data_IF_072655434243
#
_entry.id   IF_072655434243
#
_cell.length_a   1.000
_cell.length_b   1.000
_cell.length_c   1.000
_cell.angle_alpha   90.00
_cell.angle_beta   90.00
_cell.angle_gamma   90.00
#
_symmetry.space_group_name_H-M   'P 1'
#
loop_
_entity.id
_entity.type
_entity.pdbx_description
1 polymer ?
#
# COMPACT_ATOMS: atom_id res chain seq x y z
N UNK A 1 -16.90 -17.41 31.76
CA UNK A 1 -15.81 -17.70 31.18
C UNK A 1 -15.94 -18.06 29.33
N UNK A 2 -14.95 -16.51 28.78
CA UNK A 2 -14.94 -16.38 26.98
C UNK A 2 -14.19 -17.33 26.62
N UNK A 3 -14.63 -18.13 26.47
CA UNK A 3 -13.84 -19.53 24.87
C UNK A 3 -13.18 -18.60 24.37
N UNK A 4 -11.59 -18.96 24.66
CA UNK A 4 -10.74 -17.64 23.86
C UNK A 4 -10.56 -18.50 22.39
N UNK A 5 -11.33 -18.04 21.17
CA UNK A 5 -11.33 -18.12 19.73
C UNK A 5 -9.98 -18.57 19.58
N UNK A 6 -10.09 -20.09 19.12
CA UNK A 6 -8.32 -20.17 19.08
C UNK A 6 -8.01 -19.35 17.38
N UNK A 7 -6.94 -18.47 17.13
CA UNK A 7 -6.46 -18.08 16.06
C UNK A 7 -6.28 -19.32 15.02
N UNK A 8 -6.77 -18.87 13.56
CA UNK A 8 -6.94 -19.74 12.81
C UNK A 8 -5.48 -19.79 12.05
N UNK A 9 -4.81 -20.83 11.71
CA UNK A 9 -3.08 -20.62 11.21
C UNK A 9 -3.28 -19.92 9.64
N UNK A 10 -4.39 -19.71 9.28
CA UNK A 10 -4.24 -19.00 8.04
C UNK A 10 -4.04 -17.61 8.24
N UNK A 11 -4.64 -16.96 9.60
CA UNK A 11 -4.06 -15.57 9.97
C UNK A 11 -3.16 -15.49 9.57
N UNK A 12 -1.76 -15.97 10.34
CA UNK A 12 -0.07 -15.91 10.26
C UNK A 12 0.25 -15.99 8.86
N UNK A 13 -0.25 -16.90 7.95
CA UNK A 13 0.22 -16.71 7.06
C UNK A 13 -0.24 -15.67 6.14
N UNK A 14 -1.49 -15.51 6.29
CA UNK A 14 -1.80 -14.08 5.33
C UNK A 14 -1.44 -12.45 5.82
N UNK A 15 -0.81 -12.50 7.62
CA UNK A 15 -0.43 -11.47 7.92
C UNK A 15 0.97 -11.11 7.79
N UNK A 16 1.98 -12.46 7.70
CA UNK A 16 3.10 -12.67 7.32
C UNK A 16 3.59 -12.21 5.83
N UNK A 17 2.55 -12.81 4.76
CA UNK A 17 2.63 -12.37 3.38
C UNK A 17 2.09 -10.94 2.74
N UNK A 18 1.04 -10.34 4.10
CA UNK A 18 0.89 -9.20 3.85
C UNK A 18 1.70 -7.94 4.14
N UNK A 19 2.45 -8.34 5.07
CA UNK A 19 3.41 -7.69 5.94
C UNK A 19 4.78 -7.57 4.93
N UNK A 20 5.00 -8.41 4.49
CA UNK A 20 6.30 -8.70 3.48
C UNK A 20 5.97 -7.89 2.37
N UNK A 21 4.58 -7.92 1.85
CA UNK A 21 4.14 -6.88 0.17
C UNK A 21 4.17 -5.75 0.58
N UNK A 22 3.66 -5.05 2.16
CA UNK A 22 3.45 -3.51 2.05
C UNK A 22 5.00 -3.32 2.70
N UNK A 23 5.61 -3.69 3.64
CA UNK A 23 7.03 -3.55 3.96
C UNK A 23 7.99 -3.08 2.09
N UNK A 24 7.67 -4.11 1.44
CA UNK A 24 8.26 -3.52 -0.30
C UNK A 24 7.40 -2.01 -0.64
N UNK A 25 6.11 -2.11 -0.30
CA UNK A 25 5.69 -0.19 -0.74
C UNK A 25 6.15 0.56 0.35
N UNK A 26 6.69 0.39 1.29
CA UNK A 26 6.83 1.07 2.41
C UNK A 26 8.48 1.48 2.12
N UNK A 27 9.36 0.46 1.57
CA UNK A 27 10.77 0.71 0.96
C UNK A 27 10.63 1.30 0.12
N UNK A 28 10.01 1.21 -1.20
CA UNK A 28 9.93 1.76 -2.09
C UNK A 28 9.34 3.76 -2.43
N UNK A 29 8.42 3.50 -0.90
CA UNK A 29 7.59 5.06 -0.95
C UNK A 29 9.23 6.00 0.42
N UNK A 30 9.42 5.04 1.21
CA UNK A 30 10.53 5.51 1.64
C UNK A 30 11.68 6.15 0.56
N UNK A 31 12.68 5.42 -0.26
CA UNK A 31 13.58 5.24 -1.30
C UNK A 31 13.23 6.64 -2.56
N UNK A 32 11.80 6.55 -2.97
CA UNK A 32 11.49 8.20 -3.41
C UNK A 32 10.58 9.00 -2.58
N UNK A 33 11.02 9.34 -1.49
CA UNK A 33 10.87 10.12 -0.76
C UNK A 33 12.24 10.74 -0.16
N UNK A 34 13.13 10.34 -0.45
CA UNK A 34 14.35 10.36 0.02
C UNK A 34 15.13 10.64 -1.04
N UNK A 35 14.53 10.53 -1.95
CA UNK A 35 15.21 10.85 -3.72
C UNK A 35 16.66 9.93 -3.82
N UNK A 36 16.70 8.66 -3.08
CA UNK A 36 17.60 7.85 -3.30
C UNK A 36 17.93 7.61 -5.01
N UNK A 37 19.04 8.35 -5.20
CA UNK A 37 19.68 8.39 -6.59
C UNK A 37 19.66 6.89 -7.68
N UNK A 38 20.50 5.96 -6.47
CA UNK A 38 20.43 4.56 -7.16
C UNK A 38 19.81 3.79 -7.22
N UNK A 39 18.34 3.70 -6.29
CA UNK A 39 17.14 3.16 -5.93
C UNK A 39 16.37 3.47 -7.65
N UNK A 40 16.14 5.20 -7.82
CA UNK A 40 15.25 5.46 -8.69
C UNK A 40 15.79 5.66 -10.17
N UNK A 41 17.02 5.59 -10.21
CA UNK A 41 17.90 5.01 -11.35
C UNK A 41 17.49 3.33 -11.58
N UNK A 42 17.76 2.22 -10.93
CA UNK A 42 17.39 1.24 -11.05
C UNK A 42 15.64 0.82 -11.55
N UNK A 43 14.80 1.60 -10.40
CA UNK A 43 13.60 1.43 -10.80
C UNK A 43 13.37 2.67 -11.91
N UNK A 44 14.13 2.85 -12.67
CA UNK A 44 13.55 3.80 -13.80
C UNK A 44 14.07 3.39 -14.95
N UNK A 45 15.47 2.38 -15.04
CA UNK A 45 15.86 1.60 -15.95
C UNK A 45 14.90 0.07 -16.08
N UNK A 46 14.69 -0.62 -15.46
CA UNK A 46 13.63 -1.90 -14.82
C UNK A 46 12.01 -1.19 -15.62
N UNK A 47 11.91 -0.15 -15.76
CA UNK A 47 10.73 0.42 -15.82
C UNK A 47 10.37 0.39 -17.74
N UNK A 48 12.01 0.77 -18.00
CA UNK A 48 12.23 1.47 -19.12
C UNK A 48 11.66 2.45 -19.38
N UNK A 49 11.72 3.77 -18.44
CA UNK A 49 11.41 5.34 -18.25
C UNK A 49 12.51 6.06 -17.87
N UNK A 50 12.89 7.17 -18.39
CA UNK A 50 13.97 7.95 -18.20
C UNK A 50 14.05 8.47 -17.02
N UNK A 51 14.92 8.69 -16.09
CA UNK A 51 15.17 9.07 -14.99
C UNK A 51 14.64 10.21 -14.72
N UNK A 52 15.29 11.24 -15.21
CA UNK A 52 14.68 12.80 -15.37
C UNK A 52 13.00 12.60 -15.61
N UNK A 53 12.44 11.55 -16.16
CA UNK A 53 11.07 12.03 -16.26
C UNK A 53 10.35 11.05 -14.99
N UNK A 54 11.02 10.08 -14.39
CA UNK A 54 10.03 9.28 -13.28
C UNK A 54 10.39 10.64 -11.86
N UNK A 55 11.69 11.03 -12.31
CA UNK A 55 12.03 12.19 -11.07
C UNK A 55 11.51 13.26 -11.02
N UNK A 56 10.73 13.87 -12.26
CA UNK A 56 10.11 14.65 -12.43
C UNK A 56 8.85 14.44 -11.52
N UNK A 57 7.98 13.28 -12.06
CA UNK A 57 6.78 12.82 -12.00
C UNK A 57 6.80 13.11 -10.62
N UNK A 58 7.31 12.42 -9.72
CA UNK A 58 7.12 11.90 -8.18
C UNK A 58 7.73 13.49 -7.25
N UNK A 59 8.11 14.16 -7.93
CA UNK A 59 8.59 15.43 -7.37
C UNK A 59 7.59 16.72 -7.83
N UNK A 60 6.98 16.71 -8.74
CA UNK A 60 5.68 17.48 -8.98
C UNK A 60 4.51 17.04 -7.77
N UNK A 61 4.45 16.18 -7.19
CA UNK A 61 3.32 15.49 -5.95
C UNK A 61 2.96 17.27 -5.00
N UNK A 62 1.84 17.44 -5.33
CA UNK A 62 1.86 18.60 -4.26
C UNK A 62 1.52 17.94 -2.72
N UNK A 63 1.65 18.70 -1.76
CA UNK A 63 1.58 18.36 -0.22
C UNK A 63 0.04 17.23 0.11
N UNK A 64 -0.86 17.62 -0.62
CA UNK A 64 -2.00 16.72 -0.36
C UNK A 64 -1.57 14.88 -1.02
N UNK A 65 -0.87 15.35 -2.20
CA UNK A 65 -1.24 13.58 -2.78
C UNK A 65 0.02 13.05 -1.91
N UNK A 66 0.79 13.58 -2.04
CA UNK A 66 2.27 12.80 -0.94
C UNK A 66 1.80 12.71 0.02
N UNK A 67 0.94 13.67 1.41
CA UNK A 67 -0.19 13.05 2.51
C UNK A 67 -0.94 11.51 2.02
N UNK A 68 -1.88 11.77 1.00
CA UNK A 68 -2.57 10.51 0.75
C UNK A 68 -1.88 9.03 0.55
N UNK A 69 -0.79 9.78 -0.88
CA UNK A 69 0.34 8.34 -0.48
C UNK A 69 0.85 7.84 0.71
N UNK A 70 1.40 8.70 1.79
CA UNK A 70 1.92 8.24 2.35
C UNK A 70 0.93 7.38 3.77
N UNK A 71 -0.22 8.04 3.47
CA UNK A 71 -1.47 7.51 4.13
C UNK A 71 -2.02 6.26 3.77
N UNK A 72 -1.74 6.03 2.27
CA UNK A 72 -1.77 4.42 1.77
C UNK A 72 -1.08 3.40 1.72
N UNK A 73 0.31 3.48 1.80
CA UNK A 73 0.95 3.21 2.13
C UNK A 73 1.41 2.36 3.60
N UNK A 74 1.53 3.70 4.37
CA UNK A 74 2.05 3.31 6.03
C UNK A 74 0.73 2.87 6.31
N UNK A 75 -0.37 2.73 6.34
CA UNK A 75 -1.98 2.57 6.49
C UNK A 75 -2.15 1.07 6.11
N UNK A 76 -1.76 0.74 5.07
CA UNK A 76 -1.33 -0.77 5.06
C UNK A 76 0.03 -1.66 4.89
N UNK A 77 0.96 -1.17 5.57
CA UNK A 77 1.67 -1.83 6.37
C UNK A 77 1.37 -1.56 7.78
N UNK A 78 0.84 -0.81 8.58
CA UNK A 78 0.31 -0.63 9.90
C UNK A 78 -0.74 -1.98 10.19
N UNK A 79 -1.84 -1.93 8.99
CA UNK A 79 -2.74 -2.66 9.14
C UNK A 79 -2.22 -4.23 8.87
N UNK A 80 -1.36 -4.31 7.95
CA UNK A 80 -0.80 -5.93 7.91
C UNK A 80 0.16 -6.65 9.72
N UNK A 81 0.83 -5.46 10.21
CA UNK A 81 1.75 -5.80 11.38
C UNK A 81 0.26 -5.94 12.90
N UNK A 82 -0.42 -4.77 12.62
CA UNK A 82 -1.99 -4.93 13.32
C UNK A 82 -2.86 -6.77 13.35
N UNK A 83 -2.60 -6.77 12.15
CA UNK A 83 -3.15 -7.89 11.73
C UNK A 83 -2.58 -9.19 12.21
N UNK A 84 -0.96 -9.44 12.82
CA UNK A 84 -0.45 -10.29 13.61
C UNK A 84 -0.20 -10.06 14.82
N UNK A 85 -0.25 -8.92 15.10
CA UNK A 85 -1.04 -8.56 16.54
C UNK A 85 -2.32 -8.91 16.93
N UNK A 86 -3.01 -9.13 16.01
CA UNK A 86 -4.74 -9.44 16.54
C UNK A 86 -5.34 -8.28 17.31
N UNK A 87 -4.66 -7.49 16.68
CA UNK A 87 -5.39 -6.30 16.57
C UNK A 87 -6.76 -5.93 16.31
N UNK A 88 -8.01 -5.19 16.62
CA UNK A 88 -9.10 -5.09 16.04
C UNK A 88 -8.72 -3.81 15.08
N UNK A 89 -7.95 -2.60 15.56
CA UNK A 89 -7.43 -1.37 14.93
C UNK A 89 -6.77 -1.71 13.28
N UNK A 90 -6.18 -3.10 13.01
CA UNK A 90 -6.39 -3.83 11.73
C UNK A 90 -7.31 -3.33 10.47
N UNK A 91 -8.49 -3.46 10.48
CA UNK A 91 -9.24 -3.08 9.82
C UNK A 91 -9.29 -1.93 9.36
N UNK A 92 -8.90 -0.68 10.70
CA UNK A 92 -9.73 0.80 10.45
C UNK A 92 -8.43 1.40 9.92
N UNK A 93 -6.85 0.58 10.12
CA UNK A 93 -5.61 0.84 9.31
C UNK A 93 -5.87 0.51 7.50
N UNK A 94 -6.30 -0.76 7.62
CA UNK A 94 -6.79 -0.89 6.04
C UNK A 94 -7.38 -0.04 5.87
N UNK A 95 -8.30 0.82 6.10
CA UNK A 95 -9.75 1.51 5.97
C UNK A 95 -8.86 2.76 5.35
N UNK A 96 -7.92 3.81 6.20
CA UNK A 96 -7.14 4.48 5.93
C UNK A 96 -6.23 4.32 4.96
N UNK A 97 -5.80 3.31 4.77
CA UNK A 97 -4.71 2.62 3.80
C UNK A 97 -5.74 3.17 1.99
N UNK A 98 -7.03 2.74 2.27
CA UNK A 98 -7.96 2.48 0.77
C UNK A 98 -8.20 4.33 1.04
N UNK A 99 -8.30 4.89 1.71
CA UNK A 99 -8.56 6.23 1.50
C UNK A 99 -7.53 6.93 1.17
N UNK A 100 -6.20 6.35 1.42
CA UNK A 100 -4.51 7.00 0.68
C UNK A 100 -4.83 7.12 -0.71
N UNK A 101 -4.95 5.26 -0.79
CA UNK A 101 -5.12 4.92 -2.23
C UNK A 101 -5.82 5.81 -3.15
N UNK A 102 -7.27 6.17 -2.82
CA UNK A 102 -8.17 6.61 -3.53
C UNK A 102 -7.34 8.34 -3.59
N UNK A 103 -7.43 8.75 -2.98
CA UNK A 103 -6.52 9.64 -2.81
C UNK A 103 -5.76 10.44 -3.89
N UNK A 104 -4.49 9.26 -3.82
CA UNK A 104 -3.61 8.98 -4.70
C UNK A 104 -4.14 8.29 -6.05
N UNK A 105 -5.20 8.01 -6.22
CA UNK A 105 -5.46 7.48 -7.47
C UNK A 105 -6.54 8.61 -8.18
N UNK A 106 -7.02 9.41 -7.70
CA UNK A 106 -7.54 10.73 -7.98
C UNK A 106 -6.44 11.85 -8.56
N UNK A 107 -5.48 12.14 -7.97
CA UNK A 107 -4.71 12.68 -8.39
C UNK A 107 -3.81 12.15 -9.82
N UNK A 108 -3.24 10.98 -9.76
CA UNK A 108 -2.99 10.89 -11.06
C UNK A 108 -4.28 10.53 -12.27
N UNK A 109 -5.14 10.37 -11.74
CA UNK A 109 -6.17 10.39 -12.85
C UNK A 109 -6.63 11.63 -13.08
N UNK A 110 -6.44 12.95 -12.28
CA UNK A 110 -6.46 14.28 -12.88
C UNK A 110 -4.93 14.90 -13.09
N UNK A 111 -4.02 14.22 -13.72
CA UNK A 111 -2.76 15.03 -14.29
C UNK A 111 -2.68 14.25 -15.15
N UNK A 112 -2.09 15.22 -16.11
CA UNK A 112 -1.07 14.65 -16.80
C UNK A 112 -0.25 13.34 -17.02
N UNK A 113 -0.14 12.58 -16.94
CA UNK A 113 0.74 11.71 -16.72
C UNK A 113 1.54 11.66 -18.05
N UNK A 114 3.01 11.41 -17.78
CA UNK A 114 4.02 11.66 -19.09
C UNK A 114 3.46 10.33 -19.76
N UNK A 115 3.84 9.78 -21.06
CA UNK A 115 3.44 8.72 -22.23
C UNK A 115 4.38 7.37 -21.24
N UNK A 116 5.55 7.60 -21.03
CA UNK A 116 6.64 6.38 -20.49
C UNK A 116 5.79 6.33 -19.28
N UNK A 117 5.40 6.82 -18.29
CA UNK A 117 4.47 6.08 -17.30
C UNK A 117 3.27 5.49 -17.24
N UNK A 118 2.79 6.42 -18.45
CA UNK A 118 1.68 5.61 -18.42
C UNK A 118 1.19 4.22 -19.03
N UNK A 119 1.63 3.04 -18.78
CA UNK A 119 1.63 1.68 -18.93
C UNK A 119 0.49 1.17 -18.64
N UNK A 120 -0.04 0.25 -19.43
CA UNK A 120 -0.66 -1.02 -19.13
C UNK A 120 -0.27 -1.58 -17.38
N UNK A 121 0.68 -1.41 -17.54
CA UNK A 121 1.28 -2.69 -16.45
C UNK A 121 1.41 -1.95 -15.47
N UNK A 122 1.61 -0.59 -15.69
CA UNK A 122 1.37 0.28 -14.31
C UNK A 122 -0.14 0.12 -13.86
N UNK A 123 -1.31 0.35 -14.56
CA UNK A 123 -3.18 0.13 -14.46
C UNK A 123 -2.94 -1.00 -14.00
N UNK A 124 -2.14 -2.34 -14.19
CA UNK A 124 -2.59 -3.36 -13.98
C UNK A 124 -2.00 -3.65 -12.34
N UNK A 125 -0.84 -3.04 -11.97
CA UNK A 125 -0.07 -3.16 -10.63
C UNK A 125 -1.22 -2.25 -9.92
N UNK A 126 -1.57 -1.02 -10.04
CA UNK A 126 -2.59 -0.19 -9.64
C UNK A 126 -3.94 -1.03 -8.96
N UNK A 127 -4.53 -1.45 -9.81
CA UNK A 127 -5.19 -2.63 -9.58
C UNK A 127 -5.08 -3.61 -8.89
N UNK A 128 -3.43 -4.35 -8.59
CA UNK A 128 -3.85 -5.86 -7.82
C UNK A 128 -3.21 -4.78 -6.43
N UNK A 129 -2.57 -3.86 -6.25
CA UNK A 129 -2.92 -3.15 -4.49
C UNK A 129 -3.99 -2.51 -4.33
N UNK A 130 -5.03 -2.20 -5.26
CA UNK A 130 -6.25 -2.03 -4.88
C UNK A 130 -6.98 -3.48 -4.35
N UNK A 131 -7.14 -4.05 -5.23
CA UNK A 131 -7.61 -5.86 -4.39
C UNK A 131 -7.03 -6.18 -3.65
N UNK A 132 -5.80 -6.06 -3.74
CA UNK A 132 -5.17 -6.83 -2.41
C UNK A 132 -5.47 -6.04 -1.01
N UNK A 133 -5.25 -4.62 -0.57
CA UNK A 133 -5.82 -3.85 0.16
C UNK A 133 -6.74 -4.00 0.57
N UNK A 134 -8.08 -4.34 -0.52
CA UNK A 134 -9.65 -4.47 -0.28
C UNK A 134 -9.77 -6.01 0.69
N UNK A 135 -8.79 -6.90 0.07
CA UNK A 135 -8.83 -7.96 0.32
C UNK A 135 -9.00 -8.43 1.79
N UNK A 136 -7.65 -7.33 2.29
CA UNK A 136 -7.02 -7.28 3.75
C UNK A 136 -7.87 -6.96 4.20
N UNK A 137 -9.03 -5.46 3.84
CA UNK A 137 -9.73 -4.97 4.93
C UNK A 137 -10.95 -6.02 5.30
N UNK A 138 -11.38 -6.44 4.03
CA UNK A 138 -12.48 -7.63 4.02
C UNK A 138 -11.97 -8.59 5.47
N UNK A 139 -10.56 -9.38 5.12
CA UNK A 139 -10.11 -9.84 5.72
C UNK A 139 -10.20 -9.44 7.40
N UNK A 140 -9.64 -8.61 7.30
CA UNK A 140 -9.26 -8.49 9.48
C UNK A 140 -10.51 -8.40 9.60
N UNK A 141 -11.75 -7.37 9.28
CA UNK A 141 -13.55 -7.18 9.51
C UNK A 141 -13.64 -8.39 9.83
N UNK A 142 -13.33 -9.62 9.26
CA UNK A 142 -14.13 -10.45 9.05
C UNK A 142 -13.48 -11.35 10.75
N UNK A 143 -12.18 -11.55 10.75
CA UNK A 143 -11.83 -11.83 11.46
C UNK A 143 -12.15 -10.91 13.00
N UNK A 144 -12.03 -10.09 12.96
CA UNK A 144 -12.78 -8.91 13.83
C UNK A 144 -14.36 -9.33 14.44
N UNK A 145 -15.11 -9.69 13.21
CA UNK A 145 -16.50 -10.30 14.01
C UNK A 145 -16.42 -11.69 14.40
N UNK A 146 -15.10 -12.56 14.25
CA UNK A 146 -14.93 -13.76 14.69
C UNK A 146 -14.23 -13.89 15.88
N UNK A 147 -14.28 -12.33 16.75
CA UNK A 147 -13.66 -12.69 18.05
C UNK A 147 -12.23 -12.95 18.02
N UNK A 148 -11.45 -12.95 16.70
CA UNK A 148 -10.07 -13.34 16.41
C UNK A 148 -9.14 -12.31 16.47
N UNK A 149 -9.92 -11.27 15.98
CA UNK A 149 -9.15 -9.54 16.33
C UNK A 149 -9.35 -9.37 18.17
N UNK A 150 -8.65 -8.40 18.63
CA UNK A 150 -9.42 -8.02 20.15
C UNK A 150 -8.84 -6.61 19.96
#
# INVERSE_FOLDING_TARGET
METATKTPWHLWVIGIVATLWNAGGAYDYTMTQTRNEDYLRTAADNAGVPYDTMIGYYTSFPAWADAFWALGVWGAFAGSVLLLLRSRFSFHAFVVALVGLAGTTLYTLGTDLPAELNSPMMWVFSLIIWVVTGLLAWYARRMTKKGVLR
#
